data_IF_325972986906
#
_entry.id   IF_325972986906
#
_cell.length_a   1.000
_cell.length_b   1.000
_cell.length_c   1.000
_cell.angle_alpha   90.00
_cell.angle_beta   90.00
_cell.angle_gamma   90.00
#
_symmetry.space_group_name_H-M   'P 1'
#
loop_
_entity.id
_entity.type
_entity.pdbx_description
1 polymer ?
#
# COMPACT_ATOMS: atom_id res chain seq x y z
N UNK A 1 -13.77 8.64 -9.43
CA UNK A 1 -14.34 9.71 -8.25
C UNK A 1 -13.40 10.80 -8.62
N UNK A 2 -12.36 11.04 -8.60
CA UNK A 2 -12.15 12.53 -8.83
C UNK A 2 -12.04 13.37 -10.20
N UNK A 3 -12.66 12.83 -11.40
CA UNK A 3 -12.88 13.00 -12.65
C UNK A 3 -14.46 13.55 -12.82
N UNK A 4 -15.17 12.50 -12.02
CA UNK A 4 -16.83 12.28 -12.41
C UNK A 4 -17.55 12.78 -11.11
N UNK A 5 -18.24 14.09 -11.56
CA UNK A 5 -19.00 14.52 -10.24
C UNK A 5 -20.61 14.20 -9.83
N UNK A 6 -21.12 13.21 -10.61
CA UNK A 6 -22.05 12.34 -9.98
C UNK A 6 -21.94 11.42 -9.69
N UNK A 7 -20.66 10.91 -8.84
CA UNK A 7 -20.37 9.73 -8.20
C UNK A 7 -20.06 10.24 -6.72
N UNK A 8 -20.37 11.04 -6.25
CA UNK A 8 -19.45 11.82 -5.04
C UNK A 8 -21.13 11.82 -4.47
N UNK A 9 -21.42 11.10 -2.65
CA UNK A 9 -22.17 11.53 -2.13
C UNK A 9 -21.69 12.64 -1.50
N UNK A 10 -22.75 13.79 -0.51
CA UNK A 10 -22.39 14.99 -0.34
C UNK A 10 -21.53 14.86 1.10
N UNK A 11 -21.51 13.75 1.71
CA UNK A 11 -21.05 13.61 2.72
C UNK A 11 -19.27 13.73 2.50
N UNK A 12 -18.81 13.40 1.02
CA UNK A 12 -17.67 13.06 0.94
C UNK A 12 -16.64 14.47 -0.56
N UNK A 13 -17.44 15.35 0.28
CA UNK A 13 -17.59 16.60 -1.29
C UNK A 13 -16.07 17.17 -0.23
N UNK A 14 -15.28 17.56 0.50
CA UNK A 14 -13.99 17.48 0.87
C UNK A 14 -13.14 16.83 0.28
N UNK A 15 -13.38 16.12 -0.83
CA UNK A 15 -11.85 14.84 -0.89
C UNK A 15 -11.63 14.69 -2.04
N UNK A 16 -12.16 16.08 -3.39
CA UNK A 16 -11.94 16.23 -4.46
C UNK A 16 -10.78 17.56 -4.46
N UNK A 17 -10.42 17.62 -5.91
CA UNK A 17 -8.99 18.62 -5.86
C UNK A 17 -10.11 19.67 -6.16
N UNK A 18 -9.59 20.35 -5.44
CA UNK A 18 -10.38 22.24 -5.55
C UNK A 18 -9.71 22.61 -6.27
N UNK A 19 -8.71 22.53 -7.03
CA UNK A 19 -7.97 23.42 -7.47
C UNK A 19 -7.38 23.00 -8.78
N UNK A 20 -7.72 24.37 -10.10
CA UNK A 20 -7.38 23.54 -11.33
C UNK A 20 -5.68 23.69 -11.39
N UNK A 21 -4.76 22.02 -11.20
CA UNK A 21 -3.82 22.12 -11.63
C UNK A 21 -3.12 22.10 -12.87
N UNK A 22 -1.81 23.14 -13.26
CA UNK A 22 -1.24 22.86 -14.28
C UNK A 22 -0.77 21.57 -14.92
N UNK A 23 -0.81 20.47 -14.14
CA UNK A 23 -0.50 19.22 -14.35
C UNK A 23 -1.57 18.14 -13.99
N UNK A 24 -1.32 16.97 -15.01
CA UNK A 24 -2.82 16.40 -14.72
C UNK A 24 -2.53 15.50 -13.52
N UNK A 25 -3.46 15.40 -12.77
CA UNK A 25 -3.56 14.44 -11.77
C UNK A 25 -2.85 13.11 -11.97
N UNK A 26 -3.43 12.07 -12.73
CA UNK A 26 -1.96 11.10 -13.28
C UNK A 26 -0.59 11.12 -12.91
N UNK A 27 -0.33 12.24 -13.55
CA UNK A 27 1.27 12.76 -14.06
C UNK A 27 1.17 13.14 -12.59
N UNK A 28 0.91 13.69 -11.52
CA UNK A 28 1.22 14.51 -10.37
C UNK A 28 1.31 12.94 -9.42
N UNK A 29 0.79 12.17 -9.57
CA UNK A 29 0.65 10.92 -8.92
C UNK A 29 1.76 10.11 -8.92
N UNK A 30 2.01 9.90 -10.08
CA UNK A 30 3.30 9.10 -10.50
C UNK A 30 4.52 10.21 -10.77
N UNK A 31 4.65 11.48 -10.19
CA UNK A 31 5.72 12.18 -10.14
C UNK A 31 6.14 11.94 -8.62
N UNK A 32 4.93 12.10 -7.63
CA UNK A 32 5.45 11.86 -6.34
C UNK A 32 5.76 10.65 -5.88
N UNK A 33 5.09 9.60 -6.20
CA UNK A 33 5.31 7.99 -6.16
C UNK A 33 6.94 7.70 -6.27
N UNK A 34 7.50 8.09 -7.81
CA UNK A 34 8.90 8.24 -8.10
C UNK A 34 9.91 8.86 -6.98
N UNK A 35 9.34 10.91 -6.66
CA UNK A 35 9.85 11.58 -6.21
C UNK A 35 10.41 10.52 -4.75
N UNK A 36 9.28 9.79 -3.85
CA UNK A 36 9.75 9.44 -3.29
C UNK A 36 10.53 8.47 -3.16
N UNK A 37 10.83 7.34 -4.01
CA UNK A 37 11.32 6.83 -4.09
C UNK A 37 12.98 7.42 -4.57
N UNK A 38 13.21 8.52 -5.01
CA UNK A 38 14.12 8.98 -5.22
C UNK A 38 14.94 10.00 -4.05
N UNK A 39 14.10 10.23 -3.08
CA UNK A 39 14.38 10.98 -2.08
C UNK A 39 14.57 9.55 -0.70
N UNK A 40 14.04 8.38 -1.08
CA UNK A 40 14.25 7.16 -0.15
C UNK A 40 15.44 6.92 -0.58
N UNK A 41 16.26 7.09 -1.70
CA UNK A 41 17.74 6.07 -2.01
C UNK A 41 18.46 7.30 -1.96
N UNK A 42 18.27 8.36 -2.29
CA UNK A 42 19.09 9.52 -1.45
C UNK A 42 19.26 9.58 0.22
N UNK A 43 18.38 9.59 0.44
CA UNK A 43 18.29 9.90 2.38
C UNK A 43 19.11 8.54 2.70
N UNK A 44 19.05 7.24 1.61
CA UNK A 44 20.22 6.12 2.37
C UNK A 44 21.43 6.75 1.98
N UNK A 45 21.40 7.01 0.28
CA UNK A 45 23.02 7.55 0.24
C UNK A 45 23.96 8.52 1.06
N UNK A 46 23.02 9.20 1.87
CA UNK A 46 23.51 10.72 2.53
C UNK A 46 23.65 10.27 4.01
N UNK A 47 24.72 11.05 4.36
CA UNK A 47 25.66 10.66 6.23
C UNK A 47 24.35 10.79 6.94
N UNK A 48 24.23 10.11 8.30
CA UNK A 48 22.82 10.10 9.25
C UNK A 48 22.97 11.43 9.85
N UNK A 49 24.06 12.39 9.51
CA UNK A 49 23.88 13.81 10.53
C UNK A 49 23.75 14.81 9.91
N UNK A 50 23.55 14.49 7.86
CA UNK A 50 23.02 15.86 7.87
C UNK A 50 21.87 15.12 6.67
N UNK A 51 21.19 14.09 7.12
CA UNK A 51 20.22 13.41 6.60
C UNK A 51 18.66 14.03 7.20
N UNK A 52 18.90 14.00 8.71
CA UNK A 52 17.23 14.73 9.36
C UNK A 52 17.52 16.14 8.73
N UNK A 53 18.44 17.32 8.75
CA UNK A 53 18.29 18.39 8.31
C UNK A 53 18.12 18.71 6.98
N UNK A 54 18.21 18.32 5.77
CA UNK A 54 18.11 17.96 4.44
C UNK A 54 16.92 17.27 4.40
N UNK A 55 16.10 16.27 5.19
CA UNK A 55 14.73 15.77 5.26
C UNK A 55 13.88 16.88 5.72
N UNK A 56 14.00 17.83 6.37
CA UNK A 56 13.36 18.62 7.15
C UNK A 56 13.06 19.90 5.58
N UNK A 57 14.05 19.94 5.20
CA UNK A 57 14.26 21.05 4.25
C UNK A 57 13.35 20.49 3.12
N UNK A 58 13.59 19.36 2.53
CA UNK A 58 13.15 18.56 1.88
C UNK A 58 11.38 18.73 1.48
N UNK A 59 11.39 18.35 2.84
CA UNK A 59 9.78 17.89 2.90
C UNK A 59 8.98 19.54 3.29
N UNK A 60 9.41 20.57 3.95
CA UNK A 60 9.08 21.64 4.08
C UNK A 60 9.16 22.68 2.79
N UNK A 61 9.85 22.81 2.64
CA UNK A 61 10.75 23.99 1.92
C UNK A 61 9.98 23.86 0.17
N UNK A 62 10.73 22.28 -0.42
CA UNK A 62 10.88 22.12 -1.60
C UNK A 62 9.30 21.49 -1.52
N UNK A 63 8.44 20.71 -0.72
CA UNK A 63 6.93 20.39 -0.95
C UNK A 63 6.04 21.68 -0.59
N UNK A 64 6.40 23.20 -0.01
CA UNK A 64 5.42 23.91 -0.44
C UNK A 64 5.72 24.71 -1.71
N UNK A 65 7.42 25.26 -2.02
CA UNK A 65 7.29 25.50 -3.18
C UNK A 65 6.72 25.01 -4.75
N UNK A 66 6.61 23.24 -4.26
CA UNK A 66 5.75 22.72 -5.04
C UNK A 66 4.75 22.38 -5.40
N UNK A 67 3.95 23.08 -4.20
CA UNK A 67 2.40 23.70 -4.04
C UNK A 67 2.13 25.03 -4.74
N UNK A 68 3.02 25.72 -4.61
CA UNK A 68 2.95 27.08 -4.79
C UNK A 68 3.12 27.47 -6.23
N UNK A 69 4.07 26.69 -7.12
CA UNK A 69 3.90 26.93 -8.70
C UNK A 69 2.96 25.60 -9.55
N UNK A 70 2.07 25.10 -8.64
CA UNK A 70 0.79 24.71 -9.06
C UNK A 70 1.23 22.66 -9.79
N UNK A 71 2.65 22.71 -9.27
CA UNK A 71 3.14 21.19 -9.70
C UNK A 71 2.58 19.86 -8.75
N UNK A 72 2.15 20.05 -7.96
CA UNK A 72 1.01 19.39 -7.18
C UNK A 72 0.22 20.27 -6.59
N UNK A 73 -0.91 19.84 -6.09
CA UNK A 73 -2.70 20.10 -5.28
C UNK A 73 -2.16 19.02 -3.99
N UNK A 74 -2.33 19.94 -2.88
CA UNK A 74 -2.14 19.78 -1.33
C UNK A 74 -3.08 18.15 -1.46
N UNK A 75 -4.31 17.77 -1.54
CA UNK A 75 -4.35 16.55 -1.72
C UNK A 75 -3.88 15.57 -2.14
N UNK A 76 -3.18 15.44 -3.13
CA UNK A 76 -2.34 14.38 -3.72
C UNK A 76 -1.24 14.16 -3.16
N UNK A 77 -0.47 15.67 -2.55
CA UNK A 77 0.83 15.44 -1.67
C UNK A 77 -0.20 14.73 -0.24
N UNK A 78 -0.87 15.12 0.49
CA UNK A 78 -1.81 13.83 1.45
C UNK A 78 -2.08 12.64 1.43
N UNK A 79 -2.44 12.42 0.11
CA UNK A 79 -2.74 10.86 -0.50
C UNK A 79 -1.52 10.01 -0.66
N UNK A 80 0.05 10.62 -0.90
CA UNK A 80 1.15 10.22 -1.36
C UNK A 80 1.74 9.47 0.30
N UNK A 81 1.53 11.21 0.63
CA UNK A 81 2.69 11.16 2.38
C UNK A 81 1.88 10.26 3.01
N UNK A 82 -0.09 9.90 3.24
CA UNK A 82 -0.27 8.61 3.83
C UNK A 82 0.17 7.22 3.16
N UNK A 83 0.77 7.05 1.97
CA UNK A 83 0.56 5.64 1.44
C UNK A 83 2.16 5.41 1.14
N UNK A 84 3.31 6.76 1.34
CA UNK A 84 4.50 6.61 2.06
C UNK A 84 5.06 5.71 3.58
N UNK A 85 3.84 6.36 4.26
CA UNK A 85 3.68 6.18 5.62
C UNK A 85 3.23 4.53 5.88
N UNK A 86 2.60 4.06 5.10
CA UNK A 86 1.77 2.82 4.77
C UNK A 86 2.90 1.80 4.46
N UNK A 87 3.82 2.26 3.52
CA UNK A 87 5.24 1.41 3.00
C UNK A 87 5.60 1.06 3.94
N UNK A 88 6.41 2.23 4.85
CA UNK A 88 7.28 2.13 5.91
C UNK A 88 6.92 0.91 7.53
N UNK A 89 5.13 1.13 7.36
CA UNK A 89 4.94 0.18 8.29
C UNK A 89 4.64 -1.02 7.72
N UNK A 90 4.98 -1.40 6.50
CA UNK A 90 4.97 -2.80 6.29
C UNK A 90 6.72 -3.31 6.61
N UNK A 91 6.74 -4.54 7.34
CA UNK A 91 7.71 -4.81 7.92
C UNK A 91 8.62 -5.78 6.61
N UNK A 92 7.46 -6.12 6.12
CA UNK A 92 8.50 -6.65 4.38
C UNK A 92 9.13 -5.77 3.40
N UNK A 93 10.15 -5.97 3.02
CA UNK A 93 11.11 -4.48 1.54
C UNK A 93 10.26 -5.41 1.04
N UNK A 94 10.42 -6.83 0.83
CA UNK A 94 9.97 -7.39 -0.77
C UNK A 94 8.43 -6.98 -0.99
N UNK A 95 7.45 -7.22 -0.04
CA UNK A 95 6.33 -6.96 0.41
C UNK A 95 5.76 -5.14 -0.38
N UNK A 96 6.98 -4.51 0.42
CA UNK A 96 6.73 -3.47 0.46
C UNK A 96 6.72 -2.55 -1.38
N UNK A 97 7.98 -3.73 -1.94
CA UNK A 97 8.07 -3.09 -3.26
C UNK A 97 6.89 -3.86 -3.90
N UNK A 98 6.46 -5.10 -3.35
CA UNK A 98 5.26 -5.54 -4.65
C UNK A 98 4.06 -4.84 -4.21
N UNK A 99 3.85 -4.32 -3.50
CA UNK A 99 2.26 -3.33 -3.16
C UNK A 99 2.86 -1.95 -3.91
N UNK A 100 4.22 -1.59 -4.00
CA UNK A 100 4.09 -0.18 -5.26
C UNK A 100 3.84 -0.55 -6.45
N UNK A 101 4.36 -1.84 -7.35
CA UNK A 101 4.34 -2.30 -8.44
C UNK A 101 2.75 -2.56 -8.85
N UNK A 102 1.41 -3.21 -7.69
CA UNK A 102 0.25 -3.17 -7.75
C UNK A 102 -0.31 -1.67 -7.93
N UNK A 103 0.21 -0.64 -7.30
CA UNK A 103 -0.47 0.69 -7.08
C UNK A 103 -0.01 1.27 -8.78
N UNK A 104 1.35 1.30 -9.34
CA UNK A 104 1.84 1.98 -10.14
C UNK A 104 0.81 1.12 -11.85
N UNK A 105 0.60 -0.42 -11.43
CA UNK A 105 -0.47 -0.92 -12.51
C UNK A 105 -1.59 -0.35 -12.10
N UNK A 106 -2.32 0.07 -11.16
CA UNK A 106 -3.77 0.60 -10.74
C UNK A 106 -3.66 1.82 -11.53
N UNK A 107 -2.83 2.27 -11.03
CA UNK A 107 -2.53 3.61 -11.59
C UNK A 107 -2.72 3.81 -13.28
N UNK A 108 -1.74 3.21 -14.08
CA UNK A 108 -1.79 3.16 -15.17
C UNK A 108 -3.09 2.67 -16.10
N UNK A 109 -3.84 1.62 -15.51
CA UNK A 109 -5.16 0.88 -15.76
C UNK A 109 -6.34 2.24 -15.67
N UNK A 110 -6.26 2.68 -14.76
CA UNK A 110 -7.19 3.87 -14.36
C UNK A 110 -6.88 5.06 -14.94
N UNK A 111 -5.28 5.41 -15.67
CA UNK A 111 -5.52 6.70 -16.65
C UNK A 111 -5.71 6.60 -17.71
N UNK A 112 -5.59 4.98 -18.15
CA UNK A 112 -6.09 4.88 -19.72
C UNK A 112 -8.04 4.60 -19.86
N UNK A 113 -8.72 3.70 -18.76
CA UNK A 113 -10.12 3.40 -18.55
C UNK A 113 -10.81 4.05 -17.38
N UNK A 114 -10.33 5.26 -17.44
CA UNK A 114 -11.09 5.73 -15.49
C UNK A 114 -11.41 4.74 -14.91
N UNK A 115 -12.18 5.07 -14.33
CA UNK A 115 -13.23 4.32 -13.29
C UNK A 115 -13.25 2.85 -13.62
N UNK A 116 -13.86 2.54 -14.67
CA UNK A 116 -13.65 1.46 -15.57
C UNK A 116 -12.01 0.32 -14.91
N UNK A 117 -11.46 1.21 -15.23
CA UNK A 117 -9.76 0.55 -15.38
C UNK A 117 -9.35 0.44 -14.04
N UNK A 118 -9.87 1.17 -12.81
CA UNK A 118 -9.57 0.59 -11.34
C UNK A 118 -10.21 -0.52 -10.87
N UNK A 119 -11.45 -0.78 -11.86
CA UNK A 119 -12.36 -1.71 -11.15
C UNK A 119 -11.85 -3.58 -11.56
N UNK A 120 -11.48 -3.44 -13.24
CA UNK A 120 -10.93 -4.37 -13.69
C UNK A 120 -9.41 -4.46 -13.34
N UNK A 121 -8.45 -3.44 -13.42
CA UNK A 121 -7.28 -3.67 -12.47
C UNK A 121 -7.18 -4.13 -11.03
N UNK A 122 -7.99 -3.57 -10.37
CA UNK A 122 -8.25 -3.97 -9.01
C UNK A 122 -8.46 -5.74 -8.99
N UNK A 123 -9.46 -5.92 -9.88
CA UNK A 123 -10.13 -7.35 -10.34
C UNK A 123 -8.89 -8.44 -10.87
N UNK A 124 -8.65 -8.06 -11.58
CA UNK A 124 -7.22 -8.86 -12.22
C UNK A 124 -6.17 -9.21 -10.70
N UNK A 125 -5.79 -7.77 -10.29
CA UNK A 125 -4.67 -7.91 -9.33
C UNK A 125 -5.39 -8.95 -8.04
N UNK A 126 -6.19 -8.72 -7.34
CA UNK A 126 -6.77 -9.90 -6.60
C UNK A 126 -6.99 -11.31 -7.47
N UNK A 127 -7.03 -11.40 -8.62
CA UNK A 127 -7.38 -12.87 -9.14
C UNK A 127 -6.00 -13.19 -9.49
N UNK A 128 -5.10 -12.56 -9.65
CA UNK A 128 -3.60 -12.42 -9.54
C UNK A 128 -2.66 -13.15 -8.51
N UNK A 129 -3.38 -12.68 -7.29
CA UNK A 129 -2.65 -12.65 -6.00
C UNK A 129 -3.54 -14.41 -5.72
N UNK A 130 -5.00 -15.03 -6.07
CA UNK A 130 -5.66 -16.13 -5.51
C UNK A 130 -4.96 -17.16 -6.60
N UNK A 131 -4.61 -17.03 -7.83
CA UNK A 131 -3.69 -17.85 -8.22
C UNK A 131 -1.64 -17.94 -7.66
N UNK A 132 -1.76 -16.79 -6.80
CA UNK A 132 -0.19 -17.23 -6.44
C UNK A 132 -0.02 -17.80 -5.24
N UNK A 133 0.87 -19.14 -5.57
CA UNK A 133 1.11 -20.02 -4.35
C UNK A 133 2.86 -19.80 -3.45
N UNK A 134 2.71 -19.92 -2.08
CA UNK A 134 4.13 -20.02 -2.19
C UNK A 134 3.81 -20.65 -1.35
N UNK A 135 4.98 -21.29 -1.67
CA UNK A 135 5.75 -22.76 -1.36
C UNK A 135 4.29 -23.75 -0.53
N UNK A 136 3.63 -23.91 -1.39
CA UNK A 136 2.20 -25.12 -1.69
C UNK A 136 1.19 -24.18 -0.84
N UNK A 137 1.38 -22.88 -0.55
CA UNK A 137 0.16 -22.33 0.41
C UNK A 137 -0.23 -20.81 -0.71
N UNK A 138 -1.88 -21.18 -0.93
CA UNK A 138 -2.13 -19.89 -1.33
C UNK A 138 -1.80 -18.79 -1.01
N UNK A 139 -1.25 -17.57 -1.55
CA UNK A 139 -1.07 -16.09 -0.83
C UNK A 139 -2.12 -15.56 -0.38
N UNK A 140 -3.42 -15.78 -0.65
CA UNK A 140 -4.41 -14.81 0.18
C UNK A 140 -4.83 -15.96 1.04
N UNK A 141 -4.21 -17.20 2.01
CA UNK A 141 -4.73 -17.63 2.89
C UNK A 141 -4.17 -16.50 4.16
N UNK A 142 -5.21 -16.34 5.07
CA UNK A 142 -6.43 -17.15 4.72
C UNK A 142 -7.61 -16.91 4.58
N UNK A 143 -8.03 -15.77 3.56
CA UNK A 143 -9.03 -15.21 2.83
C UNK A 143 -9.36 -16.15 1.88
N UNK A 144 -8.52 -16.49 1.27
CA UNK A 144 -8.94 -17.84 0.42
C UNK A 144 -7.78 -18.83 0.63
N UNK A 145 -8.40 -20.00 0.75
CA UNK A 145 -9.66 -20.22 1.24
C UNK A 145 -10.22 -19.75 2.55
N UNK A 146 -10.97 -19.41 2.59
CA UNK A 146 -11.88 -18.79 3.61
C UNK A 146 -11.82 -19.49 5.47
N UNK A 147 -10.73 -19.28 5.84
CA UNK A 147 -10.82 -20.06 7.68
C UNK A 147 -11.08 -18.46 8.40
N UNK A 148 -12.02 -19.18 9.08
CA UNK A 148 -12.25 -17.63 10.27
C UNK A 148 -11.78 -17.97 11.60
N UNK A 149 -10.79 -19.24 11.84
CA UNK A 149 -10.40 -19.52 12.90
C UNK A 149 -8.89 -19.04 12.72
N UNK A 150 -7.86 -19.62 11.29
CA UNK A 150 -6.80 -19.24 11.13
C UNK A 150 -7.02 -16.95 11.16
N UNK A 151 -7.89 -16.51 10.31
CA UNK A 151 -7.89 -15.03 10.47
C UNK A 151 -7.66 -14.49 11.67
N UNK A 152 -8.81 -15.21 12.78
CA UNK A 152 -8.54 -14.49 14.17
C UNK A 152 -7.19 -14.87 14.68
N UNK A 153 -6.72 -16.06 14.53
CA UNK A 153 -5.26 -16.14 14.95
C UNK A 153 -4.62 -15.17 14.42
N UNK A 154 -4.30 -15.03 13.55
CA UNK A 154 -3.58 -13.93 12.51
C UNK A 154 -3.59 -12.49 13.15
N UNK A 155 -5.02 -12.29 13.18
CA UNK A 155 -5.42 -10.81 13.18
C UNK A 155 -4.49 -10.40 14.92
N UNK A 156 -5.07 -11.13 15.97
CA UNK A 156 -4.50 -11.49 17.73
C UNK A 156 -3.18 -11.95 17.90
N UNK A 157 -2.14 -12.45 16.61
CA UNK A 157 -1.02 -12.55 16.80
C UNK A 157 -0.91 -13.41 17.71
N UNK A 158 -1.44 -14.02 18.23
CA UNK A 158 -1.68 -15.23 19.46
C UNK A 158 -0.70 -15.71 19.57
N UNK A 159 0.45 -15.94 20.69
CA UNK A 159 1.94 -16.84 21.20
C UNK A 159 1.66 -17.61 20.39
N UNK A 160 2.88 -18.15 20.22
CA UNK A 160 3.14 -19.65 19.75
C UNK A 160 2.79 -21.19 20.88
N UNK A 161 3.39 -20.34 22.15
CA UNK A 161 3.47 -21.35 23.44
C UNK A 161 1.43 -21.09 23.64
N UNK A 162 0.62 -20.19 23.78
CA UNK A 162 -0.81 -20.94 23.43
C UNK A 162 -1.35 -21.51 22.53
N UNK A 163 -0.41 -21.74 21.30
CA UNK A 163 -1.42 -22.69 20.23
C UNK A 163 -1.16 -23.92 20.72
N UNK A 164 -2.13 -24.79 20.54
CA UNK A 164 -1.68 -26.06 20.96
C UNK A 164 -1.64 -27.01 19.62
N UNK A 165 -2.45 -26.27 18.43
CA UNK A 165 -2.37 -27.10 17.47
C UNK A 165 -1.67 -26.87 16.08
N UNK A 166 -1.34 -27.15 15.64
CA UNK A 166 -0.46 -26.92 14.16
C UNK A 166 -1.28 -26.13 13.31
N UNK A 167 -1.42 -25.15 12.75
CA UNK A 167 -2.05 -24.17 11.70
C UNK A 167 -2.16 -25.58 10.62
N UNK A 168 -3.23 -25.85 10.38
CA UNK A 168 -3.39 -27.30 8.82
C UNK A 168 -3.14 -26.36 7.97
N UNK A 169 -2.45 -25.80 7.34
CA UNK A 169 -1.44 -25.04 6.39
C UNK A 169 -0.12 -25.84 5.86
N UNK A 170 0.43 -26.11 7.29
CA UNK A 170 1.69 -26.55 7.34
C UNK A 170 1.67 -28.26 6.79
N UNK A 171 0.63 -28.93 6.42
CA UNK A 171 0.12 -30.60 6.44
C UNK A 171 1.20 -31.19 7.13
N UNK A 172 1.08 -30.76 8.60
CA UNK A 172 1.49 -31.75 9.63
C UNK A 172 1.39 -33.00 9.91
N UNK A 173 1.69 -34.05 9.82
CA UNK A 173 1.29 -35.17 10.29
C UNK A 173 0.99 -35.48 11.17
N UNK A 174 1.34 -35.03 12.20
CA UNK A 174 1.10 -34.53 13.79
C UNK A 174 0.49 -33.31 14.08
N UNK A 175 -0.37 -33.54 14.39
CA UNK A 175 -1.29 -32.13 14.69
C UNK A 175 -1.72 -31.30 15.80
N UNK A 176 -0.71 -32.04 17.02
CA UNK A 176 -0.23 -31.39 18.08
C UNK A 176 0.76 -30.77 18.32
N UNK A 177 1.03 -29.45 18.71
CA UNK A 177 2.40 -28.90 19.09
C UNK A 177 3.33 -29.52 19.85
N UNK A 178 2.30 -29.48 21.12
CA UNK A 178 3.10 -29.79 22.47
C UNK A 178 1.73 -31.01 23.12
N UNK A 179 2.51 -31.93 23.57
CA UNK A 179 1.88 -32.98 24.12
C UNK A 179 1.07 -32.32 25.80
N UNK A 180 0.30 -32.14 26.10
CA UNK A 180 0.09 -31.43 27.23
C UNK A 180 0.04 -32.88 28.45
N UNK A 181 1.38 -33.08 29.02
CA UNK A 181 1.49 -34.18 29.54
C UNK A 181 1.54 -33.38 30.66
N UNK A 182 0.38 -34.04 31.77
CA UNK A 182 0.52 -33.44 33.19
C UNK A 182 1.74 -34.07 33.67
#
# INVERSE_FOLDING_TARGET
MAIDPALKPDALSFIGVKEDAAVPLILQLLLADIGIEFLRMAAIHTPTPLSTAMGLIAAVLIGQIAIDVGLFVPEVILYVAVAAIGTFATPSYELSIANKFARIFLLIMTAFFHTSGFIIGLTLLIVFLAQMKVFTVPYLWPLLPFRPLALWQVKTRVPVTNTVIRPMIVKAEDRVRQNRSH
#
